data_IF_262964040366
#
_entry.id   IF_262964040366
#
_cell.length_a   1.000
_cell.length_b   1.000
_cell.length_c   1.000
_cell.angle_alpha   90.00
_cell.angle_beta   90.00
_cell.angle_gamma   90.00
#
_symmetry.space_group_name_H-M   'P 1'
#
loop_
_entity.id
_entity.type
_entity.pdbx_description
1 polymer ?
#
# COMPACT_ATOMS: atom_id res chain seq x y z
N UNK A 1 -7.00 -12.63 32.79
CA UNK A 1 -7.48 -12.04 32.13
C UNK A 1 -9.11 -11.78 32.84
N UNK A 2 -9.43 -12.02 33.38
CA UNK A 2 -10.91 -11.52 34.25
C UNK A 2 -10.22 -10.26 34.60
N UNK A 3 -9.65 -9.14 34.86
CA UNK A 3 -9.57 -7.88 35.20
C UNK A 3 -9.53 -7.31 34.32
N UNK A 4 -9.57 -7.66 32.85
CA UNK A 4 -9.75 -6.68 31.97
C UNK A 4 -10.64 -6.01 31.65
N UNK A 5 -11.16 -4.69 31.84
CA UNK A 5 -12.24 -3.85 31.10
C UNK A 5 -12.94 -4.60 29.83
N UNK A 6 -14.51 -5.48 30.22
CA UNK A 6 -15.26 -5.44 29.31
C UNK A 6 -15.26 -4.30 28.17
N UNK A 7 -15.37 -3.13 28.22
CA UNK A 7 -14.78 -2.26 27.24
C UNK A 7 -13.74 -2.48 25.84
N UNK A 8 -12.78 -2.87 26.96
CA UNK A 8 -11.65 -3.11 26.25
C UNK A 8 -11.33 -4.36 24.91
N UNK A 9 -12.13 -5.66 25.95
CA UNK A 9 -12.26 -6.95 24.86
C UNK A 9 -13.53 -6.47 23.66
N UNK A 10 -14.29 -6.07 24.21
CA UNK A 10 -14.94 -5.22 22.76
C UNK A 10 -14.35 -4.65 21.84
N UNK A 11 -13.55 -3.43 22.10
CA UNK A 11 -13.05 -3.26 21.34
C UNK A 11 -12.26 -3.65 20.29
N UNK A 12 -11.32 -4.74 21.03
CA UNK A 12 -10.42 -5.77 20.47
C UNK A 12 -10.93 -6.52 19.63
N UNK A 13 -12.08 -6.60 19.90
CA UNK A 13 -12.81 -7.99 19.14
C UNK A 13 -13.39 -7.33 18.05
N UNK A 14 -13.92 -6.37 18.13
CA UNK A 14 -14.05 -5.81 16.72
C UNK A 14 -12.92 -4.92 15.67
N UNK A 15 -12.02 -5.41 16.13
CA UNK A 15 -10.41 -5.05 15.16
C UNK A 15 -10.12 -6.41 15.08
N UNK A 16 -10.71 -7.87 15.49
CA UNK A 16 -9.61 -8.95 15.07
C UNK A 16 -10.75 -9.85 13.63
N UNK A 17 -9.87 -10.85 13.12
CA UNK A 17 -10.29 -11.50 11.60
C UNK A 17 -11.53 -12.31 12.34
N UNK A 18 -12.14 -12.55 11.14
CA UNK A 18 -12.93 -13.67 11.85
C UNK A 18 -12.66 -15.03 12.53
N UNK A 19 -11.57 -15.86 11.88
CA UNK A 19 -10.92 -16.74 12.76
C UNK A 19 -10.31 -16.56 14.16
N UNK A 20 -9.64 -15.63 14.43
CA UNK A 20 -9.26 -15.03 15.84
C UNK A 20 -10.36 -14.17 16.50
N UNK A 21 -11.27 -14.04 16.11
CA UNK A 21 -12.55 -13.76 16.82
C UNK A 21 -13.36 -14.99 17.31
N UNK A 22 -13.69 -15.85 16.37
CA UNK A 22 -13.63 -17.61 16.78
C UNK A 22 -12.77 -18.13 18.00
N UNK A 23 -11.51 -18.20 17.90
CA UNK A 23 -10.53 -18.40 18.95
C UNK A 23 -11.04 -17.93 20.03
N UNK A 24 -10.88 -16.35 20.57
CA UNK A 24 -11.11 -15.78 21.37
C UNK A 24 -12.49 -15.70 22.46
N UNK A 25 -13.37 -16.00 21.65
CA UNK A 25 -14.79 -16.79 22.27
C UNK A 25 -14.42 -17.93 22.81
N UNK A 26 -13.91 -18.93 22.64
CA UNK A 26 -13.31 -19.87 23.54
C UNK A 26 -12.48 -19.87 24.20
N UNK A 27 -11.85 -18.93 25.05
CA UNK A 27 -11.57 -18.81 25.97
C UNK A 27 -11.98 -19.10 27.28
N UNK A 28 -11.95 -19.86 28.14
CA UNK A 28 -13.08 -19.93 29.46
C UNK A 28 -12.41 -18.89 30.40
N UNK A 29 -12.78 -17.89 30.19
CA UNK A 29 -12.65 -16.67 30.97
C UNK A 29 -13.82 -15.38 30.76
N UNK A 30 -13.89 -14.61 31.44
CA UNK A 30 -14.67 -13.23 31.36
C UNK A 30 -14.17 -12.20 29.91
N UNK A 31 -13.00 -12.29 29.33
CA UNK A 31 -12.45 -12.36 28.40
C UNK A 31 -13.29 -13.36 26.91
N UNK A 32 -13.53 -14.59 26.69
CA UNK A 32 -14.18 -15.30 26.26
C UNK A 32 -15.41 -14.90 25.75
N UNK A 33 -15.90 -14.84 27.21
CA UNK A 33 -17.53 -14.68 27.20
C UNK A 33 -17.84 -12.85 26.91
N UNK A 34 -17.59 -12.23 27.02
CA UNK A 34 -17.39 -10.51 26.55
C UNK A 34 -17.17 -10.84 24.51
N UNK A 35 -15.92 -11.63 24.45
CA UNK A 35 -15.98 -11.83 22.86
C UNK A 35 -17.04 -12.35 22.35
N UNK A 36 -17.43 -13.58 22.49
CA UNK A 36 -18.62 -14.49 22.27
C UNK A 36 -19.76 -13.39 22.31
N UNK A 37 -20.44 -12.29 23.36
CA UNK A 37 -21.00 -11.47 23.06
C UNK A 37 -21.06 -10.29 22.30
N UNK A 38 -19.51 -10.20 22.09
CA UNK A 38 -19.48 -8.71 21.00
C UNK A 38 -19.55 -9.60 19.31
N UNK A 39 -19.18 -11.12 19.18
CA UNK A 39 -18.90 -11.52 18.13
C UNK A 39 -21.12 -11.24 17.58
N UNK A 40 -21.91 -11.53 18.42
CA UNK A 40 -23.41 -11.50 17.73
C UNK A 40 -23.61 -10.16 17.83
N UNK A 41 -22.94 -8.95 17.97
CA UNK A 41 -22.92 -7.94 17.69
C UNK A 41 -22.20 -7.62 16.85
N UNK A 42 -21.33 -8.15 16.47
CA UNK A 42 -20.21 -7.20 15.17
C UNK A 42 -21.45 -7.74 13.92
N UNK A 43 -21.47 -7.07 12.72
CA UNK A 43 -22.13 -7.46 11.69
C UNK A 43 -21.55 -6.91 10.32
N UNK A 44 -21.59 -8.02 9.02
CA UNK A 44 -21.23 -7.07 8.05
C UNK A 44 -21.94 -6.00 7.09
N UNK A 45 -21.97 -5.28 6.94
CA UNK A 45 -22.69 -4.48 6.08
C UNK A 45 -22.95 -4.84 4.48
N UNK A 46 -24.22 -5.23 3.60
CA UNK A 46 -24.02 -5.75 2.58
C UNK A 46 -24.82 -4.68 1.93
N UNK A 47 -24.27 -4.16 0.80
CA UNK A 47 -24.85 -2.67 0.09
C UNK A 47 -24.89 -3.24 -1.51
N UNK A 48 -26.29 -3.64 -1.50
CA UNK A 48 -27.13 -3.95 -3.12
C UNK A 48 -27.15 -2.78 -4.04
N UNK A 49 -26.40 -2.35 -5.16
CA UNK A 49 -26.95 -1.17 -5.84
C UNK A 49 -27.79 -1.43 -6.98
N UNK A 50 -28.56 -1.21 -7.01
CA UNK A 50 -29.86 -1.52 -8.13
C UNK A 50 -30.00 -0.50 -9.33
N UNK A 51 -29.36 -0.79 -10.23
CA UNK A 51 -29.02 -0.04 -11.41
C UNK A 51 -30.36 0.54 -12.08
N UNK A 52 -31.11 -0.29 -12.30
CA UNK A 52 -32.35 -0.11 -12.55
C UNK A 52 -33.17 1.41 -12.01
N UNK A 53 -33.21 1.01 -10.39
CA UNK A 53 -34.12 1.98 -9.77
C UNK A 53 -33.45 2.83 -9.22
N UNK A 54 -31.49 2.68 -9.91
CA UNK A 54 -30.92 4.01 -9.14
C UNK A 54 -31.00 4.23 -8.04
N UNK A 55 -31.24 2.47 -7.34
CA UNK A 55 -31.11 2.66 -5.72
C UNK A 55 -30.33 2.05 -5.08
N UNK A 56 -30.02 2.44 -3.68
CA UNK A 56 -28.77 1.67 -2.83
C UNK A 56 -29.82 0.90 -2.01
N UNK A 57 -29.59 -0.26 -2.06
CA UNK A 57 -30.09 -1.04 -0.96
C UNK A 57 -29.21 -1.28 0.75
N UNK A 58 -29.32 -1.22 2.00
CA UNK A 58 -28.29 -1.87 2.56
C UNK A 58 -28.84 -2.91 3.61
N UNK A 59 -28.53 -4.13 4.05
CA UNK A 59 -28.50 -4.75 4.98
C UNK A 59 -27.36 -5.24 5.53
N UNK A 60 -27.62 -5.08 7.44
CA UNK A 60 -26.56 -5.65 8.37
C UNK A 60 -26.75 -7.17 8.02
N UNK A 61 -25.36 -8.08 7.91
CA UNK A 61 -25.54 -9.39 8.02
C UNK A 61 -24.49 -9.42 9.48
N UNK A 62 -25.23 -10.39 10.35
CA UNK A 62 -24.49 -11.26 11.35
C UNK A 62 -23.89 -12.66 10.93
N UNK A 63 -22.43 -12.58 11.40
CA UNK A 63 -21.66 -13.32 10.74
C UNK A 63 -21.99 -14.68 11.70
N UNK A 64 -22.49 -14.90 12.44
CA UNK A 64 -23.16 -15.95 12.97
C UNK A 64 -24.06 -17.05 12.22
N UNK A 65 -25.34 -16.25 12.29
CA UNK A 65 -26.58 -16.61 11.91
C UNK A 65 -26.94 -16.44 10.59
N UNK A 66 -25.77 -15.79 9.51
CA UNK A 66 -26.93 -15.46 8.84
C UNK A 66 -27.88 -14.50 8.85
N UNK A 67 -28.64 -13.93 9.45
CA UNK A 67 -29.37 -13.21 9.33
C UNK A 67 -29.08 -11.59 9.02
N UNK A 68 -29.87 -11.41 7.95
CA UNK A 68 -30.28 -9.96 7.68
C UNK A 68 -30.78 -9.12 8.79
N UNK A 69 -30.75 -8.26 9.04
CA UNK A 69 -31.04 -7.27 9.76
C UNK A 69 -31.13 -5.92 9.09
N UNK A 70 -31.75 -4.98 9.50
CA UNK A 70 -32.67 -3.34 9.00
C UNK A 70 -31.64 -2.68 9.51
N UNK A 71 -30.16 -1.99 7.94
CA UNK A 71 -29.58 -1.39 8.50
C UNK A 71 -29.31 -0.15 10.08
N UNK A 72 -30.85 0.35 9.96
CA UNK A 72 -30.94 0.89 11.03
C UNK A 72 -31.40 0.69 12.44
N UNK A 73 -31.48 -0.75 12.40
CA UNK A 73 -31.55 -1.83 13.47
C UNK A 73 -30.42 -1.84 14.30
N UNK A 74 -29.25 -1.80 13.60
CA UNK A 74 -27.93 -1.68 14.16
C UNK A 74 -27.11 -0.63 14.90
N UNK A 75 -26.62 -0.96 15.86
CA UNK A 75 -25.13 0.14 16.40
C UNK A 75 -23.85 -0.05 15.52
N UNK A 76 -24.13 1.02 14.68
CA UNK A 76 -22.82 0.88 13.69
C UNK A 76 -21.25 0.74 14.63
N UNK A 77 -21.56 0.71 15.74
CA UNK A 77 -19.98 0.51 15.90
C UNK A 77 -19.39 -0.64 15.89
N UNK A 78 -20.35 -1.56 15.75
CA UNK A 78 -20.27 -3.18 15.64
C UNK A 78 -20.26 -3.28 13.97
N UNK A 79 -20.66 -2.56 12.95
CA UNK A 79 -19.71 -2.74 11.47
C UNK A 79 -18.36 -2.85 11.57
N UNK A 80 -17.81 -4.10 11.55
CA UNK A 80 -16.53 -4.54 11.21
C UNK A 80 -15.76 -4.69 9.74
N UNK A 81 -17.02 -4.84 8.89
CA UNK A 81 -16.66 -4.96 7.36
C UNK A 81 -18.21 -4.53 6.32
N UNK A 82 -17.89 -4.19 4.65
CA UNK A 82 -18.89 -4.00 4.14
C UNK A 82 -18.37 -4.95 2.60
N UNK A 83 -19.49 -5.07 2.09
CA UNK A 83 -19.24 -5.45 0.98
C UNK A 83 -20.03 -5.04 -0.03
N UNK A 84 -20.23 -4.54 -1.42
CA UNK A 84 -21.14 -4.11 -2.41
C UNK A 84 -21.30 -5.25 -3.45
N UNK A 85 -22.59 -5.42 -3.92
CA UNK A 85 -22.83 -6.10 -4.95
C UNK A 85 -23.71 -5.79 -6.06
N UNK A 86 -23.97 -5.94 -7.11
CA UNK A 86 -24.80 -5.65 -8.24
C UNK A 86 -26.48 -6.85 -7.54
N UNK A 87 -27.48 -6.64 -7.74
CA UNK A 87 -28.37 -8.26 -7.61
C UNK A 87 -28.13 -8.47 -8.69
N UNK A 88 -27.96 -9.97 -9.10
CA UNK A 88 -27.15 -10.88 -10.24
C UNK A 88 -28.52 -11.97 -10.32
N UNK A 89 -29.26 -11.95 -9.40
CA UNK A 89 -30.53 -12.75 -8.65
C UNK A 89 -30.92 -12.64 -7.32
N UNK A 90 -31.91 -12.19 -7.92
CA UNK A 90 -32.58 -11.81 -6.08
C UNK A 90 -34.23 -12.00 -6.04
N UNK A 91 -34.80 -13.18 -5.88
CA UNK A 91 -36.53 -13.55 -5.61
C UNK A 91 -36.35 -13.26 -4.16
N UNK A 92 -35.72 -12.89 -3.73
CA UNK A 92 -36.39 -12.59 -1.99
C UNK A 92 -36.08 -10.87 -1.60
N UNK A 93 -36.33 -10.22 -2.48
CA UNK A 93 -36.48 -8.37 -1.91
C UNK A 93 -38.15 -8.24 -1.79
N UNK A 94 -39.06 -8.70 -1.76
CA UNK A 94 -40.84 -8.47 -2.28
C UNK A 94 -41.06 -7.97 -0.75
N UNK A 95 -40.33 -7.27 0.70
CA UNK A 95 -40.98 -7.01 2.15
C UNK A 95 -40.69 -5.81 1.92
N UNK A 96 -40.42 -4.90 1.35
CA UNK A 96 -39.56 -3.40 1.57
C UNK A 96 -40.41 -2.21 0.72
N UNK A 97 -41.64 -1.63 1.06
CA UNK A 97 -42.09 -0.58 0.34
C UNK A 97 -42.18 0.79 0.90
N UNK A 98 -41.72 1.12 -0.24
CA UNK A 98 -40.93 2.78 -0.96
C UNK A 98 -41.98 4.13 -0.94
N UNK A 99 -41.98 4.90 -0.12
CA UNK A 99 -43.12 6.35 -0.53
C UNK A 99 -42.15 7.55 -1.09
N UNK A 100 -42.91 7.99 -1.83
CA UNK A 100 -42.33 9.14 -3.11
C UNK A 100 -41.92 10.88 -2.79
N UNK A 101 -41.61 11.25 -3.97
CA UNK A 101 -40.48 11.78 -3.66
C UNK A 101 -41.15 13.40 -4.35
N UNK A 102 -40.27 14.56 -4.81
CA UNK A 102 -38.68 14.55 -5.26
C UNK A 102 -38.73 16.33 -4.04
N UNK A 103 -37.21 15.47 -3.39
CA UNK A 103 -36.01 16.75 -3.14
C UNK A 103 -34.66 15.85 -2.96
N UNK A 104 -34.74 14.72 -3.00
CA UNK A 104 -34.00 13.44 -2.67
C UNK A 104 -32.48 13.54 -2.71
N UNK A 105 -31.51 13.68 -3.92
CA UNK A 105 -30.24 13.75 -3.86
C UNK A 105 -29.52 14.58 -2.69
N UNK A 106 -30.10 15.97 -2.56
CA UNK A 106 -29.70 17.00 -1.49
C UNK A 106 -30.20 15.81 -0.09
N UNK A 107 -31.40 15.65 -0.02
CA UNK A 107 -31.81 14.54 0.77
C UNK A 107 -31.14 13.65 1.42
N UNK A 108 -30.85 12.74 0.26
CA UNK A 108 -29.79 12.03 1.00
C UNK A 108 -28.68 12.11 0.95
N UNK A 109 -28.05 13.14 0.28
CA UNK A 109 -26.63 13.80 0.88
C UNK A 109 -26.56 14.52 2.19
N UNK A 110 -27.73 14.67 2.33
CA UNK A 110 -27.86 15.48 4.04
C UNK A 110 -27.75 14.05 4.84
N UNK A 111 -28.70 13.75 4.68
CA UNK A 111 -28.72 11.96 5.54
C UNK A 111 -28.09 11.51 5.90
N UNK A 112 -27.58 10.83 4.66
CA UNK A 112 -25.96 9.98 4.54
C UNK A 112 -24.82 11.02 5.52
N UNK A 113 -24.93 12.39 5.38
CA UNK A 113 -23.89 13.18 6.23
C UNK A 113 -24.45 12.80 7.47
N UNK A 114 -25.96 13.49 8.34
CA UNK A 114 -26.38 13.70 9.10
C UNK A 114 -26.54 12.61 10.64
N UNK A 115 -26.38 11.39 9.47
CA UNK A 115 -26.65 9.88 10.03
C UNK A 115 -24.89 9.62 10.32
N UNK A 116 -23.95 9.64 9.33
CA UNK A 116 -22.34 9.61 10.09
C UNK A 116 -22.36 10.92 10.77
N UNK A 117 -22.35 12.15 10.64
CA UNK A 117 -22.13 13.26 11.31
C UNK A 117 -22.03 13.20 13.46
N UNK A 118 -23.67 12.43 13.05
CA UNK A 118 -23.85 12.89 14.75
C UNK A 118 -23.30 11.53 15.63
N UNK A 119 -22.98 10.35 14.40
CA UNK A 119 -22.21 9.01 15.56
C UNK A 119 -20.88 9.04 15.09
N UNK A 120 -20.03 10.33 14.42
CA UNK A 120 -18.64 9.93 14.13
C UNK A 120 -18.19 10.82 14.92
N UNK A 121 -18.77 11.91 15.56
CA UNK A 121 -18.16 12.63 16.50
C UNK A 121 -18.12 11.93 18.52
N UNK A 122 -19.09 11.11 18.12
CA UNK A 122 -18.52 10.11 19.77
C UNK A 122 -17.43 8.84 19.18
N UNK A 123 -16.88 8.86 18.22
CA UNK A 123 -15.57 7.82 18.39
C UNK A 123 -14.46 8.88 18.91
N UNK A 124 -13.68 8.26 19.61
CA UNK A 124 -12.74 8.41 20.77
C UNK A 124 -11.44 8.74 19.66
N UNK A 125 -10.87 9.71 19.78
CA UNK A 125 -9.59 10.91 19.55
C UNK A 125 -8.64 9.74 18.98
N UNK A 126 -8.67 8.89 19.87
CA UNK A 126 -7.35 7.90 19.81
C UNK A 126 -7.94 6.73 19.17
N UNK A 127 -8.55 6.34 18.56
CA UNK A 127 -9.15 5.52 17.29
C UNK A 127 -8.91 5.92 16.38
N UNK A 128 -9.07 7.12 15.99
CA UNK A 128 -9.01 8.14 14.50
C UNK A 128 -7.42 8.21 14.39
N UNK A 129 -6.74 8.49 15.69
CA UNK A 129 -5.33 8.67 15.48
C UNK A 129 -4.68 7.50 15.19
N UNK A 130 -5.01 6.19 16.10
CA UNK A 130 -4.75 4.81 15.62
C UNK A 130 -4.83 4.58 13.71
N UNK A 131 -6.55 4.47 13.46
CA UNK A 131 -6.48 4.20 12.29
C UNK A 131 -5.67 4.89 11.21
N UNK A 132 -5.34 6.63 11.45
CA UNK A 132 -4.69 7.87 10.77
C UNK A 132 -3.27 7.14 10.97
N UNK A 133 -2.56 6.68 12.06
CA UNK A 133 -1.52 5.94 11.96
C UNK A 133 -1.11 4.51 10.73
N UNK A 134 -2.14 4.53 10.37
CA UNK A 134 -2.51 3.26 9.69
C UNK A 134 -2.31 3.51 8.26
N UNK A 135 -2.85 4.71 7.64
CA UNK A 135 -3.41 5.16 7.00
C UNK A 135 -2.04 5.84 5.72
N UNK A 136 -2.60 5.48 4.48
CA UNK A 136 -1.41 6.03 3.64
C UNK A 136 -1.64 7.90 3.59
N UNK A 137 -0.32 8.94 2.93
CA UNK A 137 -0.98 10.28 3.13
C UNK A 137 -2.21 10.59 2.20
N UNK A 138 -2.51 9.98 1.24
CA UNK A 138 -3.53 10.46 0.21
C UNK A 138 -4.60 10.68 1.05
N UNK A 139 -4.50 9.30 1.68
CA UNK A 139 -6.08 8.70 2.55
C UNK A 139 -6.32 9.73 3.55
N UNK A 140 -5.20 10.36 4.37
CA UNK A 140 -5.58 10.90 5.48
C UNK A 140 -5.36 12.67 4.96
N UNK A 141 -5.19 12.86 3.73
CA UNK A 141 -5.48 14.18 3.02
C UNK A 141 -6.86 14.18 2.89
N UNK A 142 -7.12 12.89 2.08
CA UNK A 142 -9.05 12.79 1.91
C UNK A 142 -9.71 12.87 2.95
N UNK A 143 -9.49 11.80 4.26
CA UNK A 143 -10.02 12.03 5.81
C UNK A 143 -9.97 13.56 6.07
N UNK A 144 -9.21 14.44 5.89
CA UNK A 144 -9.00 15.49 6.29
C UNK A 144 -10.00 16.56 5.78
N UNK A 145 -10.83 16.03 4.60
CA UNK A 145 -11.26 16.80 3.92
C UNK A 145 -13.08 16.23 4.57
N UNK A 146 -13.32 15.39 5.37
CA UNK A 146 -14.53 14.88 6.19
C UNK A 146 -14.52 15.96 7.04
N UNK A 147 -16.25 16.77 7.09
CA UNK A 147 -16.47 18.20 8.12
C UNK A 147 -16.68 16.95 9.16
N UNK A 148 -16.13 17.45 10.30
CA UNK A 148 -16.26 17.25 11.44
C UNK A 148 -15.41 16.90 12.37
N UNK A 149 -15.42 15.91 13.41
CA UNK A 149 -14.52 15.71 14.70
C UNK A 149 -13.37 14.44 13.78
N UNK A 150 -13.87 13.62 12.71
CA UNK A 150 -12.61 13.25 11.79
C UNK A 150 -11.94 13.43 11.19
N UNK A 151 -12.33 14.61 10.10
CA UNK A 151 -11.37 15.27 9.12
C UNK A 151 -10.24 16.02 10.15
N UNK A 152 -10.87 16.76 11.69
CA UNK A 152 -10.07 17.78 12.15
C UNK A 152 -8.71 16.83 13.32
N UNK A 153 -9.42 15.17 13.59
CA UNK A 153 -8.54 14.44 13.94
C UNK A 153 -7.35 13.94 13.29
N UNK A 154 -8.05 13.70 12.26
CA UNK A 154 -7.16 13.30 10.72
C UNK A 154 -6.28 14.30 10.54
N UNK A 155 -6.50 15.58 10.37
CA UNK A 155 -5.32 16.44 10.03
C UNK A 155 -4.57 16.74 11.08
N UNK A 156 -4.71 16.35 12.45
CA UNK A 156 -4.34 16.82 13.36
C UNK A 156 -3.34 15.98 13.39
N UNK A 157 -3.60 14.57 13.49
CA UNK A 157 -2.93 13.05 13.41
C UNK A 157 -1.60 13.41 12.01
N UNK A 158 -2.09 13.77 10.83
CA UNK A 158 -1.55 14.11 9.82
C UNK A 158 -0.05 15.33 10.05
N UNK A 159 -0.60 16.59 10.49
CA UNK A 159 0.63 17.01 11.13
C UNK A 159 1.41 16.27 11.86
N UNK A 160 0.95 15.37 12.85
CA UNK A 160 2.02 14.19 13.94
C UNK A 160 2.71 13.58 12.97
N UNK A 161 2.72 13.11 11.95
CA UNK A 161 3.24 12.04 11.61
C UNK A 161 4.11 12.59 10.77
N UNK A 162 5.48 11.52 10.65
CA UNK A 162 6.58 12.34 10.05
C UNK A 162 6.93 10.82 9.38
N UNK A 163 8.57 11.19 8.40
CA UNK A 163 9.18 10.21 7.50
C UNK A 163 10.58 10.20 8.14
N UNK A 164 11.23 9.16 8.75
CA UNK A 164 12.28 9.41 8.67
C UNK A 164 13.45 9.48 8.07
N UNK A 165 14.08 10.76 7.20
CA UNK A 165 14.90 10.97 6.22
C UNK A 165 16.21 10.59 6.91
N UNK A 166 16.71 9.94 6.34
CA UNK A 166 18.25 9.29 6.68
C UNK A 166 19.20 10.14 5.34
N UNK A 167 20.25 10.82 5.45
CA UNK A 167 21.20 11.01 4.81
C UNK A 167 22.46 10.29 4.48
N UNK A 168 23.23 9.88 3.71
CA UNK A 168 24.07 8.93 3.68
C UNK A 168 25.07 10.05 3.15
N UNK A 169 26.22 10.50 3.79
CA UNK A 169 27.51 11.11 3.76
C UNK A 169 28.69 9.86 3.06
N UNK A 170 28.57 9.47 2.17
CA UNK A 170 29.94 9.13 1.65
C UNK A 170 30.92 9.54 1.92
N UNK A 171 31.54 10.80 2.17
CA UNK A 171 32.43 11.21 1.93
C UNK A 171 33.27 11.39 3.66
N UNK A 172 32.12 11.57 4.31
CA UNK A 172 32.77 11.80 5.77
C UNK A 172 32.03 10.31 6.44
N UNK A 173 31.99 9.57 5.69
CA UNK A 173 31.25 7.96 6.01
C UNK A 173 30.26 8.01 7.38
N UNK A 174 29.45 9.18 7.07
CA UNK A 174 28.87 9.15 8.60
C UNK A 174 27.07 9.04 7.83
N UNK A 175 26.27 9.22 8.61
CA UNK A 175 24.16 8.91 8.43
C UNK A 175 24.10 9.95 9.29
N UNK A 176 23.20 10.89 9.03
CA UNK A 176 22.82 11.69 9.48
C UNK A 176 21.31 11.45 9.38
N UNK A 177 20.54 11.95 10.45
CA UNK A 177 18.48 11.71 10.70
C UNK A 177 18.02 12.83 10.64
N UNK A 178 16.49 13.45 10.24
CA UNK A 178 15.54 14.39 10.05
C UNK A 178 14.85 13.66 10.32
N UNK A 179 13.71 14.29 10.59
CA UNK A 179 12.31 14.14 10.64
C UNK A 179 11.10 14.64 10.03
N UNK A 180 10.78 14.82 8.73
CA UNK A 180 10.19 15.06 7.63
C UNK A 180 8.33 15.30 7.57
N UNK A 181 8.19 16.06 7.44
CA UNK A 181 6.57 16.25 7.85
C UNK A 181 5.65 15.91 6.14
N UNK A 182 4.64 15.30 6.33
CA UNK A 182 4.44 15.19 4.55
C UNK A 182 4.03 16.40 3.80
N UNK A 183 3.10 17.02 4.64
CA UNK A 183 1.94 18.04 4.07
C UNK A 183 3.48 19.20 3.85
N UNK A 184 4.01 19.92 4.64
CA UNK A 184 4.77 21.24 4.83
C UNK A 184 6.11 20.87 4.28
N UNK A 185 6.52 19.39 3.95
CA UNK A 185 7.89 19.16 3.55
C UNK A 185 8.82 20.02 4.76
N UNK A 186 8.20 20.33 5.54
CA UNK A 186 9.20 20.88 6.77
C UNK A 186 9.82 19.98 7.53
N UNK A 187 11.12 19.72 7.81
CA UNK A 187 12.23 19.06 8.41
C UNK A 187 12.20 19.73 10.03
N UNK A 188 12.22 18.28 11.20
CA UNK A 188 12.31 19.11 12.22
C UNK A 188 13.15 18.01 13.03
N UNK A 189 14.15 18.62 13.78
CA UNK A 189 14.90 17.80 14.75
C UNK A 189 14.55 16.27 15.55
N UNK A 190 14.98 15.75 15.01
CA UNK A 190 14.47 14.19 15.32
C UNK A 190 13.98 14.07 16.79
N UNK A 191 14.87 14.55 17.47
CA UNK A 191 14.64 14.64 19.03
C UNK A 191 13.24 15.56 19.77
N UNK A 192 12.91 16.55 18.71
CA UNK A 192 11.66 16.98 18.88
C UNK A 192 10.56 16.33 18.29
N UNK A 193 10.60 15.06 18.10
CA UNK A 193 9.83 14.34 17.41
C UNK A 193 8.90 12.99 18.11
N UNK A 194 8.09 12.59 18.66
CA UNK A 194 7.72 11.53 19.57
C UNK A 194 7.60 10.28 18.29
N UNK A 195 9.08 9.48 18.24
CA UNK A 195 9.23 8.43 17.64
C UNK A 195 7.78 7.19 16.85
N UNK A 196 6.63 7.30 17.72
CA UNK A 196 5.52 6.42 17.66
C UNK A 196 4.72 7.36 16.41
N UNK A 197 5.07 8.31 15.96
CA UNK A 197 4.33 8.80 14.57
C UNK A 197 5.27 8.83 14.05
N UNK A 198 6.34 8.10 13.62
CA UNK A 198 7.14 7.82 12.52
C UNK A 198 7.05 6.80 11.49
N UNK A 199 6.35 7.20 10.58
CA UNK A 199 5.76 5.72 9.96
C UNK A 199 6.41 4.63 8.76
N UNK A 200 7.45 6.01 7.82
CA UNK A 200 7.90 5.24 7.27
C UNK A 200 9.33 5.87 7.49
N UNK A 201 10.36 5.20 6.54
CA UNK A 201 12.06 5.76 6.21
C UNK A 201 12.35 5.45 4.83
N UNK A 202 13.22 7.15 4.73
CA UNK A 202 13.80 6.94 3.21
C UNK A 202 15.15 7.09 3.81
N UNK A 203 16.25 5.88 2.65
CA UNK A 203 17.57 6.94 3.14
C UNK A 203 18.31 7.00 1.82
N UNK A 204 18.70 7.72 1.50
CA UNK A 204 19.28 8.08 0.71
C UNK A 204 20.71 8.99 0.51
N UNK A 205 21.46 9.03 -0.38
CA UNK A 205 22.88 9.54 -0.60
C UNK A 205 22.79 10.83 -1.95
N UNK A 206 21.68 11.49 -2.00
CA UNK A 206 21.61 12.38 -2.97
C UNK A 206 22.24 13.92 -2.12
N UNK A 207 23.06 14.04 -3.65
CA UNK A 207 24.05 15.61 -2.76
C UNK A 207 23.24 16.73 -3.26
N UNK A 208 22.24 16.95 -3.20
CA UNK A 208 21.18 18.64 -2.91
C UNK A 208 21.30 19.20 -1.97
N UNK A 209 22.09 18.48 -0.69
CA UNK A 209 22.05 19.17 0.84
C UNK A 209 22.85 20.00 0.85
N UNK A 210 22.92 21.00 -0.17
CA UNK A 210 23.50 22.17 -0.16
C UNK A 210 23.79 22.45 1.68
N UNK A 211 24.68 22.86 2.32
CA UNK A 211 25.08 22.89 3.77
C UNK A 211 24.10 22.09 4.61
N UNK A 212 24.24 20.88 5.13
CA UNK A 212 23.43 19.95 5.76
C UNK A 212 22.77 20.98 7.36
N UNK A 213 21.26 21.37 7.41
CA UNK A 213 20.97 22.29 8.18
C UNK A 213 21.49 21.70 9.70
N UNK A 214 21.67 22.42 10.24
CA UNK A 214 21.31 22.38 12.17
C UNK A 214 20.54 21.50 12.34
N UNK A 215 19.17 21.16 11.70
CA UNK A 215 18.31 20.30 12.09
C UNK A 215 18.60 18.95 12.12
N UNK A 216 19.85 18.41 10.90
CA UNK A 216 19.84 16.99 10.78
C UNK A 216 20.80 16.91 11.75
N UNK A 217 20.89 15.47 12.95
CA UNK A 217 21.24 14.68 13.77
C UNK A 217 22.17 13.45 13.15
N UNK A 218 23.58 13.48 13.38
CA UNK A 218 24.56 12.63 13.06
C UNK A 218 24.03 11.42 13.88
N UNK A 219 23.80 10.08 13.45
CA UNK A 219 23.62 8.67 13.88
C UNK A 219 24.74 7.90 13.40
N UNK A 220 24.75 6.84 14.29
CA UNK A 220 25.38 5.85 14.27
C UNK A 220 24.42 4.66 13.36
N UNK A 221 24.92 3.68 12.64
CA UNK A 221 24.36 2.16 12.17
C UNK A 221 23.70 2.09 13.32
N UNK A 222 24.27 1.68 14.99
CA UNK A 222 23.21 1.25 15.85
C UNK A 222 21.82 1.95 15.91
N UNK A 223 21.85 3.16 15.98
CA UNK A 223 20.86 4.18 16.06
C UNK A 223 20.11 3.66 14.77
N UNK A 224 20.36 3.75 13.64
CA UNK A 224 19.95 2.74 12.60
C UNK A 224 18.94 2.12 12.66
N UNK A 225 19.25 1.33 13.59
CA UNK A 225 18.91 -0.24 13.53
C UNK A 225 17.80 0.09 14.19
N UNK A 226 17.94 0.63 15.23
CA UNK A 226 17.21 0.93 16.62
C UNK A 226 15.88 2.02 15.96
N UNK A 227 15.82 2.95 15.38
CA UNK A 227 14.87 3.73 14.71
C UNK A 227 14.23 3.10 13.73
N UNK A 228 15.06 2.17 12.39
CA UNK A 228 14.09 0.90 12.04
C UNK A 228 13.39 0.31 12.99
N UNK A 229 13.21 -0.45 13.50
CA UNK A 229 12.83 -1.63 14.35
C UNK A 229 11.87 -0.84 14.95
N UNK A 230 11.96 0.62 15.66
CA UNK A 230 10.72 1.07 15.86
C UNK A 230 9.60 1.36 14.95
N UNK A 231 10.03 1.63 13.55
CA UNK A 231 9.00 1.99 12.83
C UNK A 231 8.37 0.62 11.98
N UNK A 232 7.06 0.46 12.50
CA UNK A 232 6.55 -0.94 12.31
C UNK A 232 6.51 -1.30 10.09
N UNK A 233 6.90 -2.31 9.93
CA UNK A 233 6.87 -2.71 8.52
C UNK A 233 5.34 -2.18 7.99
N UNK A 234 4.93 -1.52 7.11
CA UNK A 234 4.08 -0.99 6.73
C UNK A 234 3.24 -2.66 5.94
N UNK A 235 4.01 -3.83 5.64
CA UNK A 235 3.88 -4.75 5.30
C UNK A 235 3.24 -6.13 5.66
N UNK A 236 3.83 -5.68 6.75
CA UNK A 236 3.49 -7.28 7.96
C UNK A 236 2.02 -7.98 8.01
N UNK A 237 0.51 -7.15 7.40
CA UNK A 237 -0.24 -7.48 7.64
C UNK A 237 -1.54 -7.26 5.75
N UNK A 238 -0.95 -6.50 5.58
CA UNK A 238 -1.75 -6.21 3.85
C UNK A 238 -0.79 -5.63 2.65
N UNK A 239 -1.08 -6.27 1.63
CA UNK A 239 -0.29 -5.95 0.94
C UNK A 239 -0.74 -4.26 0.48
N UNK A 240 -0.15 -3.37 -0.01
CA UNK A 240 -0.80 -1.60 -0.28
C UNK A 240 -1.65 -2.29 -1.80
N UNK A 241 -2.79 -1.60 -1.61
CA UNK A 241 -3.67 -1.44 -2.38
C UNK A 241 -3.33 -1.11 -3.74
N UNK A 242 -2.29 0.34 -3.56
CA UNK A 242 -1.46 1.01 -4.51
C UNK A 242 0.02 1.84 -3.79
N UNK A 243 0.63 1.18 -4.60
CA UNK A 243 2.12 2.16 -4.12
C UNK A 243 1.93 3.52 -4.41
N UNK A 244 2.53 3.97 -3.03
CA UNK A 244 2.17 5.88 -3.16
C UNK A 244 4.21 6.00 -2.64
N UNK A 245 5.14 6.50 -3.88
CA UNK A 245 6.19 6.95 -3.45
C UNK A 245 6.84 7.74 -2.03
N UNK A 246 5.45 8.46 -1.86
CA UNK A 246 5.99 9.35 -0.50
C UNK A 246 5.26 8.56 0.88
N UNK A 247 4.68 7.24 0.85
CA UNK A 247 4.86 6.81 2.31
C UNK A 247 5.04 5.55 2.18
N UNK A 248 5.77 5.08 1.84
CA UNK A 248 7.05 3.65 1.64
C UNK A 248 8.26 3.99 2.62
N UNK A 249 8.91 2.14 2.34
CA UNK A 249 9.91 2.50 3.16
C UNK A 249 10.93 2.23 2.04
N UNK A 250 11.71 3.74 1.42
CA UNK A 250 12.72 3.58 0.72
C UNK A 250 14.18 4.10 1.04
N UNK A 251 14.80 3.29 0.10
CA UNK A 251 16.36 2.90 -0.10
C UNK A 251 16.35 3.74 -1.78
N UNK A 252 17.58 4.79 -1.56
CA UNK A 252 17.57 5.32 -2.91
C UNK A 252 19.56 5.83 -2.69
N UNK A 253 20.16 4.80 -3.09
CA UNK A 253 21.87 4.75 -3.08
C UNK A 253 22.17 5.19 -4.53
N UNK A 254 23.02 6.22 -4.72
CA UNK A 254 23.61 6.71 -5.74
C UNK A 254 25.18 5.96 -6.20
N UNK A 255 25.81 5.85 -4.89
CA UNK A 255 26.94 5.64 -4.86
C UNK A 255 27.39 4.43 -4.26
N UNK A 256 28.83 3.84 -4.53
CA UNK A 256 28.98 2.41 -3.84
C UNK A 256 30.30 2.44 -2.52
N UNK A 257 30.45 3.24 -1.90
CA UNK A 257 31.61 3.61 -0.77
C UNK A 257 30.84 2.60 0.18
N UNK A 258 31.93 2.95 1.39
CA UNK A 258 31.62 1.25 2.53
C UNK A 258 30.32 1.55 3.27
N UNK A 259 30.25 2.85 3.48
CA UNK A 259 28.59 2.67 4.22
C UNK A 259 27.52 2.50 3.36
N UNK A 260 27.37 2.56 2.11
CA UNK A 260 26.21 1.88 1.60
C UNK A 260 26.39 0.31 1.29
N UNK A 261 27.47 0.09 1.69
CA UNK A 261 28.13 -1.48 1.64
C UNK A 261 27.13 -2.05 3.09
N UNK A 262 28.23 -1.36 4.29
CA UNK A 262 27.06 -1.54 5.22
C UNK A 262 25.81 -1.71 5.19
N UNK A 263 25.11 -0.08 4.67
CA UNK A 263 23.55 0.02 4.96
C UNK A 263 22.88 -1.37 4.04
N UNK A 264 23.33 -1.88 3.16
CA UNK A 264 22.50 -2.90 2.05
C UNK A 264 22.91 -4.37 2.92
N UNK A 265 24.04 -4.66 4.23
CA UNK A 265 24.15 -5.60 5.12
C UNK A 265 23.31 -5.59 6.02
N UNK A 266 22.54 -4.82 6.00
CA UNK A 266 21.49 -4.51 7.17
C UNK A 266 19.85 -5.23 6.84
N UNK A 267 19.47 -6.18 7.25
CA UNK A 267 17.98 -6.42 7.13
C UNK A 267 16.59 -5.43 7.34
N UNK A 268 16.96 -4.30 6.25
CA UNK A 268 16.23 -3.63 5.86
C UNK A 268 14.88 -3.94 5.04
N UNK A 269 13.95 -3.34 6.18
CA UNK A 269 12.41 -3.77 5.71
C UNK A 269 11.81 -3.05 4.40
N UNK A 270 12.45 -2.86 3.38
CA UNK A 270 12.71 -1.76 2.24
C UNK A 270 11.40 -2.48 1.32
N UNK A 271 10.43 -0.88 1.45
CA UNK A 271 9.39 -1.14 0.24
C UNK A 271 9.82 -1.17 -1.19
N UNK A 272 10.41 0.27 -1.57
CA UNK A 272 11.20 0.60 -2.64
C UNK A 272 12.68 0.74 -2.96
N UNK A 273 12.86 0.35 -3.68
CA UNK A 273 14.76 0.14 -3.95
C UNK A 273 14.58 1.25 -5.30
N UNK A 274 16.04 2.15 -5.63
CA UNK A 274 16.42 2.70 -6.26
C UNK A 274 17.85 2.64 -5.97
N UNK A 275 18.64 1.99 -6.90
CA UNK A 275 19.96 1.60 -6.41
C UNK A 275 21.03 1.64 -7.75
N UNK A 276 22.09 2.29 -7.96
CA UNK A 276 22.64 2.82 -8.52
C UNK A 276 24.02 1.92 -8.41
N UNK A 277 24.62 1.08 -9.10
CA UNK A 277 25.66 0.54 -9.19
C UNK A 277 26.71 0.74 -10.44
N UNK A 278 27.78 1.62 -9.62
CA UNK A 278 28.96 1.98 -10.89
C UNK A 278 29.95 1.07 -10.39
N UNK A 279 30.41 0.19 -9.43
CA UNK A 279 31.64 -0.32 -9.05
C UNK A 279 31.53 -1.84 -9.12
N UNK A 280 32.21 -2.33 -9.68
CA UNK A 280 32.09 -4.42 -10.06
C UNK A 280 31.96 -4.70 -8.32
N UNK A 281 32.72 -4.38 -7.81
CA UNK A 281 32.78 -4.54 -6.27
C UNK A 281 31.99 -4.72 -5.27
N UNK A 282 30.79 -3.93 -5.64
CA UNK A 282 29.33 -3.65 -4.91
C UNK A 282 28.31 -4.57 -5.38
N UNK A 283 28.56 -5.79 -6.58
CA UNK A 283 27.58 -6.01 -7.14
C UNK A 283 27.45 -7.28 -6.03
N UNK A 284 28.42 -7.96 -5.22
CA UNK A 284 28.31 -8.80 -4.25
C UNK A 284 27.19 -8.66 -3.21
N UNK A 285 27.58 -7.57 -2.59
CA UNK A 285 26.88 -7.08 -1.87
C UNK A 285 25.51 -6.97 -1.79
N UNK A 286 25.09 -6.01 -3.12
CA UNK A 286 23.85 -5.84 -3.55
C UNK A 286 23.09 -6.71 -3.66
N UNK A 287 23.85 -8.10 -4.48
CA UNK A 287 23.12 -9.34 -5.06
C UNK A 287 22.42 -10.12 -3.46
N UNK A 288 23.47 -9.93 -2.38
CA UNK A 288 23.18 -10.67 -1.24
C UNK A 288 21.90 -10.01 -0.77
N UNK A 289 22.00 -8.59 -0.66
CA UNK A 289 21.00 -7.96 -0.37
C UNK A 289 19.78 -8.40 -1.07
N UNK A 290 19.43 -8.57 -2.19
CA UNK A 290 18.11 -8.57 -3.21
C UNK A 290 18.02 -10.19 -2.97
N UNK A 291 18.92 -11.07 -2.87
CA UNK A 291 18.41 -12.24 -2.52
C UNK A 291 17.75 -12.38 -1.06
N UNK A 292 18.41 -11.89 -0.13
CA UNK A 292 17.86 -11.80 1.09
C UNK A 292 16.62 -10.69 1.71
N UNK A 293 16.15 -9.62 0.50
CA UNK A 293 14.85 -8.68 0.61
C UNK A 293 13.61 -9.73 1.14
N UNK A 294 12.65 -9.13 1.40
CA UNK A 294 11.22 -9.34 1.29
C UNK A 294 10.63 -8.94 0.34
N UNK A 295 9.14 -8.71 0.08
CA UNK A 295 8.39 -8.42 -0.99
C UNK A 295 9.00 -6.37 -1.16
N UNK A 296 9.09 -6.20 -2.42
CA UNK A 296 9.24 -5.28 -2.87
C UNK A 296 8.19 -4.56 -4.00
N UNK A 297 7.98 -3.28 -3.90
CA UNK A 297 6.82 -2.95 -5.13
C UNK A 297 7.26 -1.84 -5.70
N UNK A 298 8.62 -1.72 -5.65
CA UNK A 298 9.44 -0.28 -6.81
C UNK A 298 10.83 -0.67 -7.02
N UNK A 299 11.29 -1.12 -7.37
CA UNK A 299 12.67 -1.61 -7.84
C UNK A 299 13.05 -0.98 -9.26
N UNK A 300 14.05 -0.01 -9.16
CA UNK A 300 14.83 0.43 -10.18
C UNK A 300 16.25 0.03 -9.73
N UNK A 301 17.06 -0.41 -10.87
CA UNK A 301 18.67 -0.51 -10.72
C UNK A 301 19.20 -0.17 -11.56
N UNK A 302 20.06 0.67 -11.71
CA UNK A 302 21.27 1.29 -12.91
C UNK A 302 22.11 0.66 -12.29
N UNK A 303 22.64 -0.86 -13.24
CA UNK A 303 24.26 -0.84 -13.52
C UNK A 303 24.64 -0.34 -14.15
N UNK A 304 26.12 -0.04 -13.96
CA UNK A 304 26.40 0.72 -14.91
C UNK A 304 27.19 -0.85 -16.29
N UNK A 305 28.46 -0.50 -16.41
CA UNK A 305 29.11 -1.53 -17.62
C UNK A 305 28.90 -3.39 -17.22
N UNK A 306 28.35 -3.35 -16.04
CA UNK A 306 27.85 -4.40 -15.57
C UNK A 306 26.70 -5.86 -15.17
N UNK A 307 26.33 -6.69 -15.36
CA UNK A 307 25.41 -7.79 -15.22
C UNK A 307 24.96 -8.31 -14.10
N UNK A 308 23.83 -7.97 -13.26
CA UNK A 308 23.42 -8.93 -12.52
C UNK A 308 23.47 -10.44 -12.65
N UNK A 309 23.84 -11.06 -11.60
CA UNK A 309 23.86 -12.57 -11.91
C UNK A 309 22.37 -12.97 -12.21
N UNK A 310 21.82 -13.90 -12.80
CA UNK A 310 21.11 -14.73 -13.49
C UNK A 310 19.78 -14.75 -11.97
N UNK A 311 20.67 -15.25 -11.17
CA UNK A 311 19.92 -15.70 -9.88
C UNK A 311 19.57 -14.94 -8.90
N UNK A 312 20.01 -13.32 -8.90
CA UNK A 312 19.67 -12.40 -8.24
C UNK A 312 18.70 -11.40 -9.02
N UNK A 313 18.71 -11.57 -10.42
CA UNK A 313 17.48 -11.38 -11.39
C UNK A 313 16.30 -12.60 -10.68
N UNK A 314 16.37 -13.45 -11.01
CA UNK A 314 15.11 -14.13 -10.53
C UNK A 314 14.45 -14.01 -8.85
N UNK A 315 15.58 -13.63 -8.18
CA UNK A 315 14.99 -13.38 -7.16
C UNK A 315 14.29 -12.14 -6.21
N UNK A 316 14.99 -10.67 -7.67
CA UNK A 316 14.19 -9.45 -7.84
C UNK A 316 12.38 -9.90 -8.41
N UNK A 317 12.60 -10.79 -9.43
CA UNK A 317 11.46 -10.78 -10.00
C UNK A 317 10.09 -11.78 -8.68
N UNK A 318 11.10 -12.71 -8.04
CA UNK A 318 10.04 -13.25 -6.89
C UNK A 318 9.45 -12.29 -5.90
N UNK A 319 10.58 -11.43 -5.72
CA UNK A 319 10.51 -10.40 -4.38
C UNK A 319 9.70 -9.44 -5.01
N UNK A 320 9.63 -8.83 -6.30
CA UNK A 320 8.68 -8.27 -6.89
C UNK A 320 6.92 -8.73 -6.18
N UNK A 321 6.42 -7.42 -6.35
CA UNK A 321 4.78 -7.91 -5.85
C UNK A 321 4.26 -6.56 -6.60
N UNK A 322 3.62 -7.12 -7.74
CA UNK A 322 2.70 -6.39 -8.40
C UNK A 322 1.53 -5.49 -7.54
N UNK A 323 1.42 -4.04 -7.63
CA UNK A 323 0.80 -3.04 -6.73
C UNK A 323 0.45 -2.11 -7.70
N UNK A 324 -0.48 -1.71 -7.71
CA UNK A 324 -1.10 -0.18 -8.29
C UNK A 324 -0.13 1.03 -8.19
N UNK A 325 0.42 1.28 -9.48
CA UNK A 325 1.78 2.48 -9.60
C UNK A 325 2.86 1.95 -9.10
N UNK A 326 3.10 0.20 -8.86
CA UNK A 326 4.13 -0.61 -8.99
C UNK A 326 5.27 -0.39 -9.77
N UNK A 327 6.32 -0.52 -9.86
CA UNK A 327 7.74 -0.45 -10.89
C UNK A 327 8.53 -1.52 -11.21
N UNK A 328 9.06 -1.95 -12.18
CA UNK A 328 10.23 -2.89 -11.80
C UNK A 328 11.32 -1.71 -13.50
N UNK A 329 12.03 -1.89 -12.82
CA UNK A 329 13.16 -1.41 -13.93
C UNK A 329 14.65 -1.76 -13.91
N UNK A 330 15.21 -2.80 -14.51
CA UNK A 330 16.55 -2.81 -14.63
C UNK A 330 17.25 -1.78 -16.00
N UNK A 331 18.47 -1.57 -15.73
CA UNK A 331 19.29 -0.37 -16.49
C UNK A 331 20.28 -1.26 -16.48
N UNK A 332 21.33 -0.65 -17.73
CA UNK A 332 22.88 -1.46 -17.68
C UNK A 332 22.92 -3.00 -18.20
N UNK A 333 23.84 -3.47 -18.60
CA UNK A 333 24.45 -4.98 -19.20
C UNK A 333 23.17 -6.05 -18.41
N UNK A 334 22.67 -5.82 -17.35
CA UNK A 334 21.54 -6.86 -17.19
C UNK A 334 21.04 -7.24 -18.11
N UNK A 335 20.58 -8.29 -18.34
CA UNK A 335 19.45 -8.95 -19.60
C UNK A 335 18.65 -9.65 -19.07
N UNK A 336 17.74 -9.70 -19.21
CA UNK A 336 16.46 -11.07 -19.16
C UNK A 336 16.61 -12.07 -19.81
N UNK A 337 16.78 -13.12 -18.82
CA UNK A 337 16.40 -14.65 -20.07
C UNK A 337 14.99 -14.53 -20.64
N UNK A 338 14.52 -15.33 -21.71
CA UNK A 338 12.99 -15.21 -22.42
C UNK A 338 12.35 -15.96 -20.87
N UNK A 339 12.62 -16.81 -20.43
CA UNK A 339 11.90 -17.72 -18.85
C UNK A 339 11.84 -16.52 -17.78
N UNK A 340 12.78 -15.72 -17.58
CA UNK A 340 12.19 -14.45 -16.77
C UNK A 340 11.32 -13.55 -16.96
N UNK A 341 11.91 -12.97 -18.43
CA UNK A 341 10.53 -11.83 -19.16
C UNK A 341 9.38 -12.55 -18.67
N UNK A 342 8.97 -12.96 -18.97
CA UNK A 342 8.06 -14.31 -19.71
C UNK A 342 6.99 -14.27 -18.08
N UNK A 343 7.73 -14.99 -17.07
CA UNK A 343 7.06 -14.95 -16.08
C UNK A 343 7.39 -13.79 -15.22
N UNK A 344 8.01 -12.38 -15.02
CA UNK A 344 7.81 -10.90 -15.03
C UNK A 344 6.33 -10.72 -15.72
N UNK A 345 6.74 -10.54 -16.87
CA UNK A 345 4.96 -10.39 -17.60
C UNK A 345 4.04 -11.07 -16.74
N UNK A 346 3.96 -12.16 -17.12
CA UNK A 346 2.99 -13.16 -16.68
C UNK A 346 2.63 -12.80 -15.24
N UNK A 347 3.50 -12.76 -14.21
CA UNK A 347 3.19 -11.85 -12.40
C UNK A 347 2.10 -10.92 -12.46
N UNK A 348 2.81 -10.38 -13.54
CA UNK A 348 2.00 -7.88 -13.43
C UNK A 348 0.58 -8.58 -14.52
N UNK A 349 0.20 -9.05 -15.15
CA UNK A 349 -1.08 -9.66 -15.97
C UNK A 349 -1.78 -10.14 -15.07
N UNK A 350 -1.74 -11.31 -14.21
CA UNK A 350 -2.34 -12.12 -13.46
C UNK A 350 -2.74 -11.17 -12.09
N UNK A 351 -1.64 -10.03 -11.90
CA UNK A 351 -1.81 -9.73 -10.34
C UNK A 351 -3.31 -8.39 -10.50
N UNK A 352 -3.70 -7.92 -12.27
CA UNK A 352 -4.70 -7.04 -12.44
C UNK A 352 -4.33 -5.75 -11.92
N UNK A 353 -2.46 -5.23 -12.37
CA UNK A 353 -2.95 -4.02 -11.40
C UNK A 353 -2.08 -3.11 -12.50
N UNK A 354 -1.96 -2.20 -12.14
CA UNK A 354 -1.35 -0.72 -13.11
C UNK A 354 -0.22 -0.99 -12.84
N UNK A 355 0.74 -1.78 -13.09
CA UNK A 355 2.63 -1.64 -13.05
C UNK A 355 3.35 -1.31 -14.43
N UNK A 356 4.27 -0.82 -14.18
CA UNK A 356 5.06 0.05 -15.11
C UNK A 356 5.98 -1.05 -15.58
N UNK A 357 6.86 -1.71 -16.06
CA UNK A 357 7.97 -2.02 -16.41
C UNK A 357 8.94 -1.74 -17.49
N UNK A 358 9.99 -1.11 -17.00
CA UNK A 358 11.54 -1.07 -18.53
C UNK A 358 12.36 -1.74 -18.28
N UNK A 359 12.60 -2.42 -19.28
CA UNK A 359 13.47 -3.36 -19.49
C UNK A 359 14.59 -3.53 -20.72
N UNK A 360 15.78 -3.69 -20.79
CA UNK A 360 16.60 -3.44 -21.95
C UNK A 360 16.64 -4.99 -22.52
N UNK A 361 15.92 -5.13 -23.42
CA UNK A 361 15.86 -6.56 -24.71
C UNK A 361 17.28 -7.27 -24.87
N UNK A 362 17.94 -7.90 -25.14
CA UNK A 362 19.51 -8.30 -24.82
C UNK A 362 19.14 -8.64 -26.87
N UNK A 363 18.41 -8.54 -27.51
CA UNK A 363 18.18 -8.67 -28.93
C UNK A 363 17.46 -8.07 -29.51
N UNK A 364 17.32 -6.76 -30.97
CA UNK A 364 16.32 -6.53 -31.56
C UNK A 364 15.30 -7.01 -31.70
N UNK A 365 15.40 -8.09 -31.69
CA UNK A 365 14.36 -8.94 -32.22
C UNK A 365 13.50 -9.15 -30.45
N UNK A 366 12.76 -8.32 -30.12
CA UNK A 366 11.98 -8.74 -28.90
C UNK A 366 11.36 -9.81 -29.40
N UNK A 367 11.60 -10.88 -28.82
CA UNK A 367 11.26 -12.47 -28.70
C UNK A 367 10.11 -12.80 -28.17
N UNK A 368 9.59 -12.14 -27.10
CA UNK A 368 8.03 -12.34 -26.38
C UNK A 368 6.95 -12.27 -27.29
N UNK A 369 6.38 -13.60 -27.20
CA UNK A 369 5.24 -13.91 -28.04
C UNK A 369 4.29 -13.24 -27.61
N UNK A 370 4.15 -12.12 -27.76
CA UNK A 370 2.76 -11.54 -27.50
C UNK A 370 1.54 -12.28 -28.08
N UNK A 371 1.35 -12.84 -29.02
CA UNK A 371 0.24 -13.59 -29.87
C UNK A 371 0.00 -14.59 -29.36
N UNK A 372 1.07 -14.97 -28.09
CA UNK A 372 0.55 -16.29 -27.02
C UNK A 372 -0.27 -16.04 -26.61
N UNK A 373 -0.21 -15.07 -25.81
CA UNK A 373 -0.72 -14.46 -24.45
C UNK A 373 -1.82 -12.97 -24.78
N UNK A 374 -1.70 -12.58 -26.16
CA UNK A 374 -2.96 -11.37 -26.28
C UNK A 374 -3.37 -11.05 -27.48
N UNK A 375 -4.72 -11.70 -27.53
CA UNK A 375 -5.78 -11.93 -28.79
C UNK A 375 -6.17 -11.17 -29.34
N UNK A 376 -5.66 -9.59 -29.19
CA UNK A 376 -6.17 -8.77 -29.36
C UNK A 376 -4.50 -7.83 -29.33
N UNK A 377 -4.22 -7.26 -30.48
CA UNK A 377 -3.42 -6.35 -30.72
C UNK A 377 -3.31 -5.25 -31.50
N UNK A 378 -2.94 -3.92 -31.55
CA UNK A 378 -2.79 -2.75 -32.20
C UNK A 378 -1.65 -2.40 -32.17
N UNK A 379 -0.95 -2.16 -33.42
CA UNK A 379 0.15 -1.61 -33.55
C UNK A 379 -0.62 -0.08 -34.19
N UNK A 380 0.40 1.07 -33.28
CA UNK A 380 0.57 2.20 -33.77
C UNK A 380 2.03 2.42 -34.05
N UNK A 381 2.55 4.22 -34.75
CA UNK A 381 4.30 3.88 -35.25
C UNK A 381 4.91 3.41 -33.77
N UNK A 382 5.11 4.03 -32.84
CA UNK A 382 5.85 3.78 -31.79
C UNK A 382 4.90 2.85 -30.64
N UNK A 383 4.00 2.58 -30.68
CA UNK A 383 3.13 2.02 -29.71
C UNK A 383 2.69 0.77 -29.86
N UNK A 384 2.99 -0.27 -28.96
CA UNK A 384 1.72 -1.42 -29.54
C UNK A 384 0.88 -1.31 -28.18
N UNK A 385 -0.46 -1.87 -28.27
CA UNK A 385 -1.70 -2.19 -27.61
C UNK A 385 -1.98 -3.05 -27.45
N UNK A 386 -1.53 -3.92 -26.61
CA UNK A 386 -2.21 -6.05 -26.28
C UNK A 386 -3.20 -5.85 -25.01
N UNK A 387 -4.24 -6.74 -25.66
CA UNK A 387 -5.11 -7.10 -24.46
C UNK A 387 -5.81 -8.72 -24.83
N UNK A 388 -5.52 -9.18 -23.55
CA UNK A 388 -6.16 -10.64 -23.33
C UNK A 388 -7.76 -10.47 -23.63
N UNK A 389 -8.11 -11.61 -24.14
CA UNK A 389 -10.01 -11.61 -24.34
C UNK A 389 -10.68 -11.55 -22.50
N UNK A 390 -11.23 -11.12 -22.40
CA UNK A 390 -11.80 -11.01 -20.89
C UNK A 390 -10.80 -10.39 -20.00
N UNK A 391 -9.34 -9.61 -19.71
CA UNK A 391 -8.44 -9.00 -19.15
C UNK A 391 -9.62 -7.42 -19.01
N UNK A 392 -8.81 -7.00 -17.68
CA UNK A 392 -9.38 -5.98 -17.06
C UNK A 392 -8.83 -4.75 -17.50
N UNK A 393 -7.48 -5.06 -17.81
CA UNK A 393 -6.35 -4.36 -18.18
C UNK A 393 -6.07 -4.52 -19.74
N UNK A 394 -5.14 -3.77 -20.39
CA UNK A 394 -4.31 -3.86 -21.68
C UNK A 394 -2.92 -3.28 -21.30
N UNK A 395 -1.97 -3.83 -21.95
CA UNK A 395 -0.53 -3.49 -22.04
C UNK A 395 -0.05 -2.75 -22.91
N UNK A 396 0.41 -1.89 -22.85
CA UNK A 396 1.18 -0.73 -23.53
C UNK A 396 2.33 -1.11 -23.96
N UNK A 397 3.06 -1.28 -25.03
CA UNK A 397 4.29 -1.74 -25.25
C UNK A 397 4.82 -0.09 -26.16
N UNK A 398 5.94 0.88 -25.21
CA UNK A 398 6.35 1.61 -26.30
C UNK A 398 8.07 1.45 -26.11
N UNK A 399 8.36 1.81 -27.22
CA UNK A 399 10.20 1.68 -27.57
C UNK A 399 10.59 3.05 -27.39
N UNK A 400 11.74 3.11 -26.00
CA UNK A 400 12.28 4.17 -25.66
C UNK A 400 13.44 4.70 -27.24
N UNK A 401 14.02 5.71 -27.07
CA UNK A 401 14.80 6.11 -27.86
C UNK A 401 16.56 5.47 -27.17
N UNK A 402 16.84 5.24 -26.01
CA UNK A 402 17.73 4.74 -25.01
C UNK A 402 17.88 3.03 -25.20
N UNK A 403 16.64 2.61 -26.28
CA UNK A 403 16.87 0.96 -26.59
C UNK A 403 15.99 0.10 -25.48
N UNK A 404 15.45 0.84 -24.53
CA UNK A 404 14.46 0.50 -24.46
C UNK A 404 13.28 0.31 -23.68
N UNK A 405 12.55 -0.30 -23.74
CA UNK A 405 10.98 -1.34 -23.57
C UNK A 405 10.40 -0.43 -22.66
N UNK A 406 9.27 -0.10 -22.60
CA UNK A 406 8.60 0.46 -21.80
C UNK A 406 6.95 -0.37 -21.64
N UNK A 407 6.55 -1.47 -20.60
CA UNK A 407 5.39 -1.92 -20.78
C UNK A 407 4.59 -1.45 -19.71
N UNK A 408 3.11 -1.19 -19.84
CA UNK A 408 2.27 -0.50 -18.80
C UNK A 408 0.96 -0.85 -19.00
N UNK A 409 0.78 -1.19 -17.80
CA UNK A 409 -0.77 -1.99 -18.06
C UNK A 409 -1.60 -0.70 -17.17
N UNK A 410 -2.92 -0.81 -17.98
CA UNK A 410 -3.52 -0.07 -17.21
C UNK A 410 -5.38 -0.06 -18.34
N UNK A 411 -6.27 0.69 -17.35
CA UNK A 411 -8.19 0.09 -17.87
C UNK A 411 -7.83 0.15 -18.79
N UNK A 412 -8.72 -0.78 -19.71
CA UNK A 412 -9.54 -0.37 -21.04
C UNK A 412 -10.70 0.73 -20.77
N UNK A 413 -10.14 1.65 -21.61
CA UNK A 413 -11.06 2.43 -21.89
C UNK A 413 -12.34 2.06 -22.72
N UNK A 414 -13.52 2.24 -21.96
CA UNK A 414 -14.61 1.96 -22.81
C UNK A 414 -14.79 3.25 -23.91
N UNK A 415 -14.48 3.10 -25.04
CA UNK A 415 -15.02 3.94 -25.86
C UNK A 415 -16.50 4.96 -25.89
#
# INVERSE_FOLDING_TARGET
MDSVPPIFVESVCVLLNHKSRQASGKIDSMWGQVSLFTLQKIYTLRIFVDETEEKLYAVARAPVSNRMVPFDSVDLKFITNFHISTPKNLGVLDSFTSSGPPQKQDFLCAMTRKIANNHMDLVPPIFVESVSLLSNHKSLQASGKIDFMWGQASLFTLQKIYTLRVFVDETEEKLYAVARAPISNRMVPLHSVDLKFITNFHISTHNNLGVLSEKWKEITFNELQRLIHFIRPTTETRLPVRHDKGCCNKLNLEHSGQITRNLLSFPLPVDTVDLLIREQEFLPVAEEFFQNSGPLYSITIWCGNFALNQSTVDALIENFVPVDGGNFALYGNTRFTKEQLERLILKCEMSVKKVRLRIHPKCSTWSFDFDKYYSKRKAEKNRITSARNGALLKVRMRSCTDGHVVLQWGVISRK
#
